data_IF_754317405631
#
_entry.id   IF_754317405631
#
_cell.length_a   1.000
_cell.length_b   1.000
_cell.length_c   1.000
_cell.angle_alpha   90.00
_cell.angle_beta   90.00
_cell.angle_gamma   90.00
#
_symmetry.space_group_name_H-M   'P 1'
#
loop_
_entity.id
_entity.type
_entity.pdbx_description
1 polymer ?
#
# COMPACT_ATOMS: atom_id res chain seq x y z
N UNK A 1 -7.74 13.15 -0.87
CA UNK A 1 -8.86 13.02 -0.91
C UNK A 1 -9.44 14.34 -1.99
N UNK A 2 -10.02 14.07 -3.00
CA UNK A 2 -10.62 15.06 -4.17
C UNK A 2 -11.65 15.31 -4.14
N UNK A 3 -12.48 16.48 -3.61
CA UNK A 3 -13.90 16.48 -3.04
C UNK A 3 -13.85 17.35 -2.13
N UNK A 4 -15.27 18.01 -1.85
CA UNK A 4 -15.69 18.96 -0.82
C UNK A 4 -17.55 18.17 -0.33
N UNK A 5 -17.44 16.87 -0.49
CA UNK A 5 -18.73 16.46 0.12
C UNK A 5 -18.80 16.05 1.49
N UNK A 6 -19.44 15.02 1.90
CA UNK A 6 -19.67 15.08 3.51
C UNK A 6 -18.88 13.78 3.61
N UNK A 7 -18.78 13.35 2.73
CA UNK A 7 -17.59 11.92 2.33
C UNK A 7 -16.61 12.24 2.10
N UNK A 8 -16.28 13.41 1.38
CA UNK A 8 -14.49 13.68 1.85
C UNK A 8 -14.33 14.13 2.40
N UNK A 9 -14.65 15.15 3.62
CA UNK A 9 -14.64 15.57 4.71
C UNK A 9 -14.78 14.39 5.63
N UNK A 10 -15.42 13.15 5.38
CA UNK A 10 -15.36 12.03 6.47
C UNK A 10 -14.28 11.85 6.00
N UNK A 11 -14.04 11.37 5.23
CA UNK A 11 -12.29 10.48 4.61
C UNK A 11 -11.22 11.04 5.08
N UNK A 12 -11.49 12.34 4.84
CA UNK A 12 -10.26 13.14 5.33
C UNK A 12 -10.25 13.22 6.58
N UNK A 13 -11.12 13.50 7.65
CA UNK A 13 -11.39 12.86 8.97
C UNK A 13 -10.79 11.65 9.70
N UNK A 14 -11.66 10.82 8.76
CA UNK A 14 -11.25 9.10 9.57
C UNK A 14 -9.69 8.49 8.84
N UNK A 15 -8.87 9.44 7.99
CA UNK A 15 -7.89 8.87 7.47
C UNK A 15 -7.25 9.54 8.72
N UNK A 16 -7.32 10.69 8.77
CA UNK A 16 -6.15 11.23 9.85
C UNK A 16 -6.12 11.02 11.54
N UNK A 17 -7.24 10.60 12.00
CA UNK A 17 -7.72 9.45 13.22
C UNK A 17 -7.06 8.37 13.23
N UNK A 18 -7.03 7.43 11.94
CA UNK A 18 -5.88 6.06 11.71
C UNK A 18 -4.94 6.30 11.46
N UNK A 19 -4.29 7.80 11.35
CA UNK A 19 -2.73 7.94 11.48
C UNK A 19 -2.51 7.52 9.59
N UNK A 20 -3.60 8.34 8.81
CA UNK A 20 -2.69 8.18 7.68
C UNK A 20 -2.29 9.77 7.83
N UNK A 21 -1.39 10.25 6.47
CA UNK A 21 -0.82 11.64 6.50
C UNK A 21 -2.01 11.80 5.17
N UNK A 22 -2.91 13.05 5.32
CA UNK A 22 -4.34 13.23 4.68
C UNK A 22 -3.82 14.71 3.65
N UNK A 23 -4.69 14.60 2.53
CA UNK A 23 -4.37 15.77 1.86
C UNK A 23 -5.86 15.78 1.23
N UNK A 24 -6.34 16.92 1.49
CA UNK A 24 -7.51 17.66 0.85
C UNK A 24 -7.35 18.42 -0.41
N UNK A 25 -8.00 17.95 -1.46
CA UNK A 25 -8.04 18.66 -2.45
C UNK A 25 -9.11 18.69 -3.40
N UNK A 26 -9.35 20.53 -3.62
CA UNK A 26 -10.92 20.66 -3.97
C UNK A 26 -10.49 22.05 -4.79
N UNK A 27 -10.86 22.64 -5.89
CA UNK A 27 -11.11 23.75 -6.81
C UNK A 27 -11.35 25.25 -5.61
N UNK A 28 -10.61 26.25 -5.31
CA UNK A 28 -10.88 26.95 -4.34
C UNK A 28 -11.20 26.74 -3.21
N UNK A 29 -10.79 25.57 -2.09
CA UNK A 29 -10.25 25.37 -0.80
C UNK A 29 -9.36 25.64 -0.39
N UNK A 30 -9.99 26.21 1.33
CA UNK A 30 -9.46 26.92 2.12
C UNK A 30 -8.59 25.72 3.42
N UNK A 31 -7.95 25.93 3.75
CA UNK A 31 -7.29 25.43 4.97
C UNK A 31 -8.43 25.17 5.99
N UNK A 32 -9.01 26.23 6.29
CA UNK A 32 -10.29 26.36 7.03
C UNK A 32 -11.60 24.77 7.01
N UNK A 33 -11.69 25.04 5.44
CA UNK A 33 -12.82 23.65 5.17
C UNK A 33 -12.45 22.27 5.68
N UNK A 34 -11.08 22.18 5.90
CA UNK A 34 -10.77 20.49 6.14
C UNK A 34 -9.84 21.14 6.98
N UNK A 35 -10.04 21.05 8.06
CA UNK A 35 -9.24 21.20 9.66
C UNK A 35 -8.64 20.22 10.06
N UNK A 36 -8.82 19.23 9.61
CA UNK A 36 -8.23 17.52 9.98
C UNK A 36 -6.74 17.17 9.13
N UNK A 37 -7.08 17.85 7.88
CA UNK A 37 -6.22 17.53 6.56
C UNK A 37 -4.69 18.40 6.91
N UNK A 38 -4.02 17.52 6.85
CA UNK A 38 -2.30 17.90 6.73
C UNK A 38 -2.21 18.61 5.81
N UNK A 39 -2.28 18.92 4.77
CA UNK A 39 -2.21 19.57 3.63
C UNK A 39 -3.83 19.78 2.58
N UNK A 40 -4.46 21.04 2.14
CA UNK A 40 -4.83 21.78 1.83
C UNK A 40 -4.64 21.55 -0.04
N UNK A 41 -5.41 21.39 -0.88
CA UNK A 41 -5.21 22.24 -2.61
C UNK A 41 -5.92 22.50 -3.05
N UNK A 42 -5.99 23.69 -3.40
CA UNK A 42 -6.96 24.55 -3.91
C UNK A 42 -7.08 24.39 -5.25
N UNK A 43 -6.80 23.19 -5.80
CA UNK A 43 -6.62 23.29 -7.71
C UNK A 43 -6.26 22.07 -7.56
N UNK A 44 -6.65 21.92 -9.16
CA UNK A 44 -6.51 19.85 -9.87
C UNK A 44 -4.73 19.93 -9.66
N UNK A 45 -3.94 20.98 -9.71
CA UNK A 45 -2.27 20.85 -9.47
C UNK A 45 -1.86 20.00 -8.14
N UNK A 46 -1.74 18.61 -8.57
CA UNK A 46 -1.62 17.93 -7.41
C UNK A 46 -0.05 17.61 -6.77
N UNK A 47 1.13 18.35 -7.89
CA UNK A 47 2.29 18.38 -7.30
C UNK A 47 2.72 18.33 -5.38
N UNK A 48 1.89 19.66 -5.54
CA UNK A 48 2.43 20.00 -3.98
C UNK A 48 2.03 18.99 -2.97
N UNK A 49 1.41 18.07 -3.35
CA UNK A 49 0.83 16.49 -2.40
C UNK A 49 2.19 15.74 -2.71
N UNK A 50 3.00 15.78 -3.93
CA UNK A 50 3.86 14.64 -4.36
C UNK A 50 3.11 13.08 -4.11
N UNK A 51 2.22 13.41 -4.63
CA UNK A 51 1.84 11.88 -4.85
C UNK A 51 2.30 10.63 -5.39
N UNK A 52 2.72 9.87 -4.84
CA UNK A 52 3.64 8.82 -5.12
C UNK A 52 3.16 6.77 -4.64
N UNK A 53 3.31 5.65 -5.54
CA UNK A 53 3.38 4.79 -5.28
C UNK A 53 2.84 4.00 -3.90
N UNK A 54 2.90 5.05 -2.92
CA UNK A 54 2.21 4.75 -1.56
C UNK A 54 0.74 5.58 -1.20
N UNK A 55 0.38 5.92 -2.41
CA UNK A 55 -0.78 7.44 -2.16
C UNK A 55 -2.16 6.22 -2.66
N UNK A 56 -2.99 6.89 -1.69
CA UNK A 56 -4.21 6.54 -1.92
C UNK A 56 -5.24 7.62 -2.47
N UNK A 57 -5.76 7.25 -3.36
CA UNK A 57 -6.55 8.53 -3.81
C UNK A 57 -8.14 8.19 -3.53
N UNK A 58 -8.90 8.89 -3.50
CA UNK A 58 -9.93 8.77 -3.79
C UNK A 58 -11.11 10.23 -4.25
N UNK A 59 -12.02 10.15 -5.22
CA UNK A 59 -12.56 11.06 -5.68
C UNK A 59 -13.63 10.77 -5.34
N UNK A 60 -14.24 11.87 -4.71
CA UNK A 60 -15.37 12.16 -3.73
C UNK A 60 -16.80 13.30 -4.35
N UNK A 61 -16.41 13.72 -5.41
CA UNK A 61 -16.65 14.93 -5.72
C UNK A 61 -18.30 14.90 -6.14
N UNK A 62 -19.18 14.27 -6.07
CA UNK A 62 -20.70 14.25 -6.31
C UNK A 62 -20.91 14.63 -8.07
N UNK A 63 -19.76 14.06 -8.67
CA UNK A 63 -19.93 14.53 -10.01
C UNK A 63 -19.91 15.43 -10.91
N UNK A 64 -19.36 16.61 -10.17
CA UNK A 64 -18.91 18.21 -10.22
C UNK A 64 -17.78 17.89 -11.11
N UNK A 65 -16.94 17.41 -10.85
CA UNK A 65 -15.60 17.16 -11.53
C UNK A 65 -14.52 15.61 -11.56
N UNK A 66 -15.38 14.36 -11.99
CA UNK A 66 -15.19 13.58 -11.39
C UNK A 66 -13.95 13.61 -12.89
N UNK A 67 -13.92 13.23 -13.64
CA UNK A 67 -13.13 13.77 -15.03
C UNK A 67 -12.14 14.01 -14.89
N UNK A 68 -12.15 15.21 -14.66
CA UNK A 68 -10.83 16.40 -14.22
C UNK A 68 -9.93 15.62 -13.50
N UNK A 69 -10.75 15.43 -12.10
CA UNK A 69 -10.01 14.39 -10.79
C UNK A 69 -9.16 13.15 -11.27
N UNK A 70 -9.94 12.42 -11.64
CA UNK A 70 -9.41 11.38 -12.38
C UNK A 70 -8.25 11.35 -13.17
N UNK A 71 -8.61 12.64 -14.45
CA UNK A 71 -7.18 12.83 -15.34
C UNK A 71 -5.93 13.57 -14.77
N UNK A 72 -6.33 13.97 -13.71
CA UNK A 72 -5.03 14.59 -12.75
C UNK A 72 -4.52 13.73 -12.02
N UNK A 73 -5.06 12.64 -11.37
CA UNK A 73 -4.47 12.00 -11.02
C UNK A 73 -3.96 10.50 -11.47
N UNK A 74 -4.11 9.96 -12.81
CA UNK A 74 -3.96 9.29 -13.63
C UNK A 74 -2.31 9.83 -14.55
N UNK A 75 -2.44 11.13 -14.26
CA UNK A 75 -0.65 11.91 -14.76
C UNK A 75 0.77 11.10 -12.91
N UNK A 76 -0.03 10.49 -12.20
CA UNK A 76 0.64 10.40 -11.21
C UNK A 76 0.81 8.72 -10.76
N UNK A 77 1.94 7.97 -10.44
CA UNK A 77 2.13 6.65 -10.01
C UNK A 77 1.60 6.81 -8.20
N UNK A 78 0.18 6.30 -8.58
CA UNK A 78 -0.52 6.42 -6.95
C UNK A 78 -0.63 5.04 -6.72
N UNK A 79 -0.56 4.56 -5.62
CA UNK A 79 -1.58 3.33 -5.64
C UNK A 79 -3.14 2.76 -6.11
N UNK A 80 -3.80 3.32 -5.53
CA UNK A 80 -5.19 3.43 -5.78
C UNK A 80 -5.64 4.84 -6.08
N UNK A 81 -6.55 4.03 -7.14
CA UNK A 81 -7.45 5.78 -7.23
C UNK A 81 -8.83 5.03 -7.68
N UNK A 82 -9.95 5.52 -6.53
CA UNK A 82 -11.37 5.16 -6.31
C UNK A 82 -12.14 6.00 -6.36
N UNK A 83 -12.78 5.50 -6.93
CA UNK A 83 -14.23 7.01 -7.32
C UNK A 83 -15.40 6.45 -6.12
N UNK A 84 -15.91 7.41 -5.87
CA UNK A 84 -17.34 7.42 -4.81
C UNK A 84 -17.82 7.73 -5.86
N UNK A 85 -18.80 6.77 -6.49
CA UNK A 85 -20.05 6.92 -7.44
C UNK A 85 -20.96 5.87 -7.03
N UNK A 86 -21.90 5.63 -8.33
CA UNK A 86 -22.74 4.84 -8.61
C UNK A 86 -22.04 4.13 -9.26
N UNK A 87 -22.44 2.68 -9.92
CA UNK A 87 -22.13 2.43 -11.03
C UNK A 87 -22.25 2.89 -12.67
N UNK A 88 -23.61 3.38 -12.80
CA UNK A 88 -24.10 4.08 -14.05
C UNK A 88 -23.18 5.09 -14.43
N UNK A 89 -22.86 6.09 -13.00
CA UNK A 89 -22.01 7.28 -12.88
C UNK A 89 -20.63 6.97 -13.24
N UNK A 90 -19.97 5.84 -12.76
CA UNK A 90 -19.15 5.73 -13.02
C UNK A 90 -18.65 5.17 -14.28
N UNK A 91 -19.42 4.51 -14.88
CA UNK A 91 -19.01 3.91 -16.28
C UNK A 91 -19.41 5.15 -17.23
N UNK A 92 -20.60 6.28 -16.90
CA UNK A 92 -20.46 7.36 -17.81
C UNK A 92 -19.03 8.39 -17.87
N UNK A 93 -18.16 8.12 -16.51
CA UNK A 93 -16.97 8.81 -16.70
C UNK A 93 -15.77 8.47 -16.89
N UNK A 94 -15.82 6.84 -17.07
CA UNK A 94 -14.78 6.20 -18.07
C UNK A 94 -14.85 6.12 -19.62
N UNK A 95 -16.44 6.46 -19.98
CA UNK A 95 -16.41 6.43 -21.43
C UNK A 95 -15.88 7.67 -21.53
N UNK A 96 -16.48 8.98 -21.11
CA UNK A 96 -16.29 10.83 -21.11
C UNK A 96 -14.07 10.32 -20.99
N UNK A 97 -13.64 9.95 -20.39
CA UNK A 97 -12.44 9.70 -20.81
C UNK A 97 -11.82 8.69 -21.38
N UNK A 98 -12.22 7.69 -21.43
CA UNK A 98 -12.03 7.27 -23.19
C UNK A 98 -12.53 8.39 -24.42
N UNK A 99 -13.15 8.76 -24.77
CA UNK A 99 -13.57 9.98 -25.47
C UNK A 99 -12.56 10.48 -26.04
N UNK A 100 -11.80 11.21 -24.18
CA UNK A 100 -11.32 12.02 -24.54
C UNK A 100 -9.31 11.63 -24.57
N UNK A 101 -9.38 9.88 -25.01
CA UNK A 101 -8.06 9.42 -24.94
C UNK A 101 -7.38 9.14 -24.10
N UNK A 102 -7.92 9.90 -22.71
CA UNK A 102 -7.32 9.18 -21.55
C UNK A 102 -6.55 7.82 -21.18
N UNK A 103 -5.20 7.96 -21.00
CA UNK A 103 -4.62 6.19 -20.69
C UNK A 103 -4.52 6.12 -19.09
N UNK A 104 -4.60 4.88 -19.19
CA UNK A 104 -4.37 4.18 -17.55
C UNK A 104 -5.68 3.88 -16.70
N UNK A 105 -6.84 3.96 -17.38
CA UNK A 105 -8.35 3.63 -17.01
C UNK A 105 -8.16 2.45 -16.37
N UNK A 106 -7.72 1.63 -16.42
CA UNK A 106 -7.59 0.28 -15.68
C UNK A 106 -7.40 0.16 -14.23
N UNK A 107 -6.95 1.73 -14.01
CA UNK A 107 -6.08 1.36 -12.47
C UNK A 107 -7.72 1.96 -11.78
N UNK A 108 -8.21 2.95 -12.54
CA UNK A 108 -9.66 3.30 -11.79
C UNK A 108 -10.84 2.20 -11.02
N UNK A 109 -10.76 2.18 -9.58
CA UNK A 109 -12.06 1.80 -9.37
C UNK A 109 -13.25 2.28 -8.71
N UNK A 110 -14.37 1.76 -8.74
CA UNK A 110 -15.38 2.22 -8.14
C UNK A 110 -15.15 1.74 -6.67
N UNK A 111 -14.96 3.35 -5.78
CA UNK A 111 -14.93 2.77 -4.38
C UNK A 111 -16.22 2.16 -3.41
N UNK A 112 -16.07 2.20 -2.44
CA UNK A 112 -16.61 1.59 -1.67
C UNK A 112 -18.29 0.57 -2.23
N UNK A 113 -17.86 -0.60 -2.97
CA UNK A 113 -18.78 -1.08 -3.54
C UNK A 113 -19.38 -2.10 -2.50
N UNK A 114 -19.30 -2.16 -1.28
CA UNK A 114 -20.19 -2.55 -0.28
C UNK A 114 -21.10 -1.81 0.27
N UNK A 115 -20.83 -0.69 0.13
CA UNK A 115 -21.44 0.60 1.15
C UNK A 115 -22.50 0.99 -0.11
N UNK A 116 -23.17 0.30 -0.82
CA UNK A 116 -23.90 1.01 -1.71
C UNK A 116 -25.53 1.46 -1.70
N UNK A 117 -26.00 2.79 -1.43
CA UNK A 117 -27.15 3.38 -0.81
C UNK A 117 -26.92 3.51 1.00
N UNK A 118 -25.72 4.16 1.16
CA UNK A 118 -25.37 3.75 2.65
C UNK A 118 -25.35 5.12 2.85
N UNK A 119 -25.05 5.89 4.01
CA UNK A 119 -24.78 7.75 3.66
C UNK A 119 -23.52 8.01 3.54
N UNK A 120 -23.34 9.27 3.94
CA UNK A 120 -22.30 9.77 2.26
C UNK A 120 -20.81 9.51 3.97
N UNK A 121 -21.22 9.53 5.13
CA UNK A 121 -20.34 8.69 6.60
C UNK A 121 -20.04 7.55 6.26
N UNK A 122 -20.97 6.40 5.86
CA UNK A 122 -21.10 5.08 6.00
C UNK A 122 -20.19 4.59 4.50
N UNK A 123 -20.64 5.43 3.21
CA UNK A 123 -19.42 5.33 1.88
C UNK A 123 -18.24 5.66 2.45
N UNK A 124 -17.74 6.83 3.31
CA UNK A 124 -16.60 7.16 3.85
C UNK A 124 -15.71 6.25 4.62
N UNK A 125 -16.35 5.48 5.52
CA UNK A 125 -16.05 4.50 6.17
C UNK A 125 -15.71 3.19 4.96
N UNK A 126 -16.86 2.44 4.29
CA UNK A 126 -16.99 1.48 3.23
C UNK A 126 -15.39 1.71 2.81
N UNK A 127 -15.33 3.09 2.19
CA UNK A 127 -14.09 3.61 1.22
C UNK A 127 -12.69 3.05 2.09
N UNK A 128 -12.32 3.82 3.08
CA UNK A 128 -11.69 3.68 4.04
C UNK A 128 -10.81 2.13 4.62
N UNK A 129 -11.85 1.38 4.56
CA UNK A 129 -12.03 0.25 4.85
C UNK A 129 -11.54 -0.18 4.03
N UNK A 130 -12.21 -0.55 2.49
CA UNK A 130 -11.48 -0.74 1.31
C UNK A 130 -9.72 -0.42 1.20
N UNK A 131 -9.66 0.89 1.65
CA UNK A 131 -8.03 0.95 1.19
C UNK A 131 -7.18 0.91 2.45
N UNK A 132 -7.79 0.21 3.39
CA UNK A 132 -7.21 -0.34 4.77
C UNK A 132 -6.56 -2.30 4.36
N UNK A 133 -7.93 -2.60 3.93
CA UNK A 133 -7.86 -4.04 3.09
C UNK A 133 -6.80 -3.93 1.95
N UNK A 134 -6.68 -3.21 0.70
CA UNK A 134 -5.50 -3.86 0.24
C UNK A 134 -4.23 -3.33 0.46
N UNK A 135 -4.54 -2.00 1.53
CA UNK A 135 -3.06 -1.33 1.71
C UNK A 135 -2.44 -2.89 2.26
N UNK A 136 -3.08 -3.35 3.08
CA UNK A 136 -2.84 -4.98 3.82
C UNK A 136 -2.35 -5.65 2.82
N UNK A 137 -3.09 -5.89 2.38
CA UNK A 137 -3.15 -6.88 1.07
C UNK A 137 -1.79 -6.78 0.23
N UNK A 138 -1.32 -5.55 -0.64
CA UNK A 138 -0.40 -4.89 -0.67
C UNK A 138 1.05 -4.93 -0.02
N UNK A 139 0.95 -4.85 1.47
CA UNK A 139 2.11 -5.02 2.45
C UNK A 139 2.41 -5.95 1.85
N UNK A 140 1.61 -6.83 2.38
CA UNK A 140 1.57 -8.59 2.59
C UNK A 140 2.56 -8.94 1.36
N UNK A 141 1.96 -8.84 0.11
CA UNK A 141 3.04 -8.98 -1.28
C UNK A 141 4.35 -8.74 -1.09
N UNK A 142 4.72 -7.42 -0.29
CA UNK A 142 5.77 -6.66 -0.17
C UNK A 142 6.46 -6.70 1.28
N UNK A 143 7.22 -8.33 1.21
CA UNK A 143 8.07 -8.82 2.42
C UNK A 143 7.25 -9.21 3.63
N UNK A 144 7.60 -10.60 3.62
CA UNK A 144 8.40 -10.97 4.54
C UNK A 144 9.49 -11.99 4.22
N UNK A 145 10.69 -11.74 4.55
CA UNK A 145 11.60 -12.41 3.69
C UNK A 145 11.32 -13.95 4.75
N UNK A 146 11.40 -15.05 3.84
CA UNK A 146 11.16 -16.30 4.84
C UNK A 146 12.60 -16.01 5.44
N UNK A 147 12.95 -16.59 7.08
CA UNK A 147 14.11 -16.48 7.31
C UNK A 147 15.03 -17.65 6.47
N UNK A 148 16.10 -17.28 5.90
CA UNK A 148 17.28 -18.33 5.50
C UNK A 148 17.45 -18.78 6.64
N UNK A 149 17.24 -20.25 5.68
CA UNK A 149 17.80 -22.27 6.67
C UNK A 149 18.44 -21.95 5.82
N UNK A 150 19.26 -22.62 6.50
CA UNK A 150 20.29 -24.01 5.89
C UNK A 150 19.92 -25.23 6.51
N UNK A 151 20.48 -26.27 5.61
CA UNK A 151 20.44 -27.67 5.65
C UNK A 151 21.69 -28.17 6.81
N UNK A 152 21.65 -28.73 7.92
CA UNK A 152 22.94 -29.15 8.65
C UNK A 152 23.31 -30.45 7.51
N UNK A 153 24.42 -30.60 7.17
CA UNK A 153 25.05 -31.37 6.39
C UNK A 153 25.45 -32.64 6.72
N UNK A 154 25.28 -32.78 8.62
CA UNK A 154 25.15 -34.12 8.62
C UNK A 154 24.21 -34.87 9.20
N UNK A 155 23.20 -33.84 9.99
CA UNK A 155 22.20 -34.92 10.36
C UNK A 155 20.64 -34.49 9.14
N UNK A 156 20.78 -33.49 8.44
CA UNK A 156 19.48 -32.86 7.29
C UNK A 156 18.76 -31.91 8.39
N UNK A 157 19.00 -31.92 9.30
CA UNK A 157 18.18 -30.76 10.14
C UNK A 157 18.66 -29.80 9.62
N UNK A 158 16.92 -28.20 9.41
CA UNK A 158 16.85 -27.26 9.22
C UNK A 158 17.42 -26.47 10.68
N UNK A 159 17.81 -25.10 10.15
CA UNK A 159 18.23 -24.51 11.17
C UNK A 159 18.05 -22.68 10.48
N UNK A 160 18.18 -21.65 11.52
CA UNK A 160 17.92 -20.62 11.27
C UNK A 160 19.80 -19.96 10.65
N UNK A 161 19.68 -19.18 9.58
CA UNK A 161 20.90 -18.67 9.40
C UNK A 161 21.74 -17.34 10.13
N UNK A 162 20.40 -16.88 10.36
CA UNK A 162 19.96 -15.36 11.81
C UNK A 162 20.14 -16.29 12.97
N UNK A 163 21.48 -15.69 13.70
CA UNK A 163 21.63 -15.90 14.92
C UNK A 163 22.31 -17.83 15.62
N UNK A 164 22.80 -18.02 14.41
CA UNK A 164 23.41 -19.69 14.67
C UNK A 164 24.47 -19.95 15.15
N UNK A 165 24.39 -20.47 16.32
CA UNK A 165 25.24 -20.22 17.35
C UNK A 165 26.83 -21.32 16.59
N UNK A 166 26.03 -21.98 15.78
CA UNK A 166 27.75 -22.99 15.45
C UNK A 166 27.65 -23.17 13.76
N UNK A 167 28.59 -22.19 13.60
CA UNK A 167 29.13 -22.23 11.88
C UNK A 167 30.52 -22.46 11.68
N UNK A 168 30.59 -22.99 10.61
CA UNK A 168 32.08 -23.20 10.09
C UNK A 168 32.23 -22.58 8.81
N UNK A 169 33.48 -22.17 8.12
CA UNK A 169 33.48 -21.54 7.18
C UNK A 169 34.39 -21.92 6.98
N UNK A 170 33.91 -22.99 5.39
CA UNK A 170 35.42 -23.86 4.57
C UNK A 170 35.70 -22.84 3.40
N UNK A 171 36.85 -22.60 2.77
CA UNK A 171 37.25 -21.78 1.74
C UNK A 171 36.00 -20.71 1.66
N UNK A 172 35.31 -20.76 0.45
CA UNK A 172 34.11 -19.43 0.50
C UNK A 172 32.66 -19.47 0.54
N UNK A 173 32.63 -21.25 1.29
CA UNK A 173 31.19 -21.30 2.08
C UNK A 173 31.49 -21.50 3.41
N UNK A 174 30.16 -21.01 3.82
CA UNK A 174 29.50 -21.35 5.41
C UNK A 174 28.57 -22.03 5.00
N UNK A 175 29.29 -23.16 6.23
CA UNK A 175 28.80 -24.26 6.56
C UNK A 175 27.47 -23.65 8.22
N UNK A 176 26.29 -24.40 8.37
CA UNK A 176 25.51 -24.01 9.24
C UNK A 176 25.14 -25.52 10.03
N UNK A 177 24.70 -25.43 11.47
CA UNK A 177 25.19 -26.90 12.12
C UNK A 177 23.44 -26.56 13.72
N UNK A 178 23.04 -27.65 13.39
CA UNK A 178 21.75 -27.50 14.73
C UNK A 178 22.34 -27.72 16.02
N UNK A 179 23.83 -27.77 16.24
CA UNK A 179 24.12 -27.94 17.63
C UNK A 179 25.88 -28.48 17.39
N UNK A 180 26.94 -28.16 18.77
CA UNK A 180 28.02 -28.27 18.49
C UNK A 180 28.20 -29.77 18.15
N UNK A 181 27.82 -31.22 18.29
CA UNK A 181 28.07 -32.09 17.76
C UNK A 181 28.11 -32.68 16.35
N UNK A 182 27.15 -31.71 15.91
CA UNK A 182 27.43 -31.67 14.39
C UNK A 182 28.79 -30.77 14.01
N UNK A 183 28.41 -29.90 14.33
CA UNK A 183 29.96 -29.34 14.36
C UNK A 183 30.89 -29.77 14.20
N UNK A 184 31.42 -30.44 15.41
CA UNK A 184 32.37 -31.61 15.24
C UNK A 184 32.58 -32.36 14.89
N UNK A 185 31.42 -32.96 14.84
CA UNK A 185 31.43 -34.69 13.44
C UNK A 185 31.95 -34.10 12.17
N UNK A 186 31.38 -32.76 11.58
CA UNK A 186 32.00 -32.22 10.10
C UNK A 186 33.13 -31.96 10.24
N UNK A 187 33.59 -31.18 11.11
CA UNK A 187 34.77 -30.80 11.47
C UNK A 187 36.16 -31.92 11.65
N UNK A 188 35.61 -33.12 12.14
CA UNK A 188 36.27 -34.82 12.40
C UNK A 188 36.13 -35.16 11.17
N UNK A 189 35.48 -35.37 9.71
CA UNK A 189 35.09 -35.54 8.77
C UNK A 189 35.99 -34.97 7.66
N UNK A 190 36.06 -33.61 7.92
CA UNK A 190 36.80 -32.80 6.82
C UNK A 190 38.03 -32.31 7.37
N UNK A 191 38.58 -33.50 8.40
CA UNK A 191 40.29 -32.90 8.73
C UNK A 191 40.75 -32.18 9.59
N UNK A 192 39.76 -31.00 10.14
CA UNK A 192 40.14 -30.01 10.98
C UNK A 192 40.30 -30.15 12.43
N UNK A 193 41.07 -29.71 13.19
CA UNK A 193 41.40 -29.67 14.73
C UNK A 193 40.33 -29.17 15.12
N UNK A 194 39.94 -29.99 16.17
CA UNK A 194 38.70 -29.32 17.74
C UNK A 194 39.39 -29.27 18.33
N UNK A 195 39.17 -27.66 18.61
CA UNK A 195 39.53 -27.34 19.88
C UNK A 195 38.46 -27.36 21.04
N UNK A 196 38.91 -28.09 22.27
CA UNK A 196 38.09 -28.14 22.94
C UNK A 196 38.20 -26.78 23.88
#
# INVERSE_FOLDING_TARGET
VVGDTPAAHTLVKLGATIGYRTCAVHPGALATDFPEADQVIASLDLAPAQPNTSTWAVVATMGHYDEDAIEALLRHDVAYIGLVASRRRAAMVLEVLTGRGVKGLARVRRAADSSVGGTQEEIALGTLAEIAAQRHAHQRRSVLPLPETAVDPICGMRVDVEGSLHTLTLGEKKHYFCGAGCLDAFKLREGQSISG
#
